data_IF_419347897101
#
_entry.id   IF_419347897101
#
_cell.length_a   1.000
_cell.length_b   1.000
_cell.length_c   1.000
_cell.angle_alpha   90.00
_cell.angle_beta   90.00
_cell.angle_gamma   90.00
#
_symmetry.space_group_name_H-M   'P 1'
#
loop_
_entity.id
_entity.type
_entity.pdbx_description
1 polymer ?
#
# COMPACT_ATOMS: atom_id res chain seq x y z
N UNK A 1 15.11 0.10 26.13
CA UNK A 1 13.94 -0.38 25.33
C UNK A 1 13.14 1.40 25.67
N UNK A 2 12.68 2.22 26.34
CA UNK A 2 12.39 3.28 26.64
C UNK A 2 13.32 4.49 25.97
N UNK A 3 14.04 4.03 25.69
CA UNK A 3 14.80 5.68 24.76
C UNK A 3 14.78 5.25 23.23
N UNK A 4 14.83 4.42 23.20
CA UNK A 4 14.41 3.60 21.62
C UNK A 4 12.78 4.27 21.26
N UNK A 5 11.47 3.94 22.03
CA UNK A 5 10.40 4.56 22.23
C UNK A 5 9.97 5.82 21.95
N UNK A 6 11.22 6.58 22.78
CA UNK A 6 11.10 7.87 23.14
C UNK A 6 11.75 9.00 21.71
N UNK A 7 12.74 8.22 21.45
CA UNK A 7 13.14 8.66 20.10
C UNK A 7 12.49 7.92 18.48
N UNK A 8 11.92 6.57 18.75
CA UNK A 8 11.32 6.14 17.61
C UNK A 8 9.86 7.03 17.11
N UNK A 9 9.27 7.86 18.35
CA UNK A 9 7.71 7.79 17.92
C UNK A 9 8.05 9.15 17.30
N UNK A 10 8.77 10.64 17.39
CA UNK A 10 8.88 11.62 16.65
C UNK A 10 9.51 11.01 15.11
N UNK A 11 10.13 9.82 14.80
CA UNK A 11 10.84 9.65 13.49
C UNK A 11 9.38 9.04 13.07
N UNK A 12 8.62 8.24 14.05
CA UNK A 12 7.61 8.22 13.00
C UNK A 12 6.79 8.84 12.65
N UNK A 13 6.21 9.47 13.31
CA UNK A 13 5.66 10.95 13.35
C UNK A 13 5.87 11.45 11.94
N UNK A 14 7.14 11.56 11.75
CA UNK A 14 7.50 12.56 10.72
C UNK A 14 7.86 11.80 9.31
N UNK A 15 7.67 10.31 9.38
CA UNK A 15 7.62 9.65 8.43
C UNK A 15 6.55 9.72 7.64
N UNK A 16 5.21 9.77 8.80
CA UNK A 16 4.14 9.41 8.73
C UNK A 16 2.85 10.23 7.84
N UNK A 17 2.60 10.09 6.49
CA UNK A 17 2.14 11.34 6.43
C UNK A 17 0.89 11.94 7.09
N UNK A 18 0.12 11.13 8.44
CA UNK A 18 -0.59 11.97 8.89
C UNK A 18 -0.19 13.02 9.60
N UNK A 19 1.44 13.43 10.09
CA UNK A 19 1.75 14.47 10.74
C UNK A 19 1.59 15.62 9.55
N UNK A 20 1.72 15.34 8.24
CA UNK A 20 0.95 16.57 7.38
C UNK A 20 0.15 16.86 7.77
N UNK A 21 -0.68 16.07 7.47
CA UNK A 21 -2.58 15.67 7.58
C UNK A 21 -3.20 17.00 9.23
N UNK A 22 -2.30 16.70 9.78
CA UNK A 22 -2.84 16.92 11.09
C UNK A 22 -2.17 18.66 11.59
N UNK A 23 -0.65 18.99 11.12
CA UNK A 23 -0.10 20.16 11.04
C UNK A 23 -0.03 21.01 10.35
N UNK A 24 -0.80 20.86 9.36
CA UNK A 24 -0.97 22.18 8.43
C UNK A 24 -2.32 23.08 8.58
N UNK A 25 -3.47 22.09 9.65
CA UNK A 25 -4.07 23.04 9.87
C UNK A 25 -3.82 23.45 11.32
N UNK A 26 -2.81 23.21 12.25
CA UNK A 26 -2.79 23.43 13.27
C UNK A 26 -1.87 24.96 13.19
N UNK A 27 -0.84 24.45 12.61
CA UNK A 27 -0.02 26.20 11.73
C UNK A 27 -0.89 26.98 11.09
N UNK A 28 -1.62 26.46 10.55
CA UNK A 28 -3.07 27.98 9.76
C UNK A 28 -3.44 28.37 10.85
N UNK A 29 -3.76 27.74 12.30
CA UNK A 29 -5.02 28.22 13.26
C UNK A 29 -3.79 28.99 14.14
N UNK A 30 -2.74 28.46 14.53
CA UNK A 30 -1.67 29.20 15.50
C UNK A 30 -0.81 30.05 15.65
N UNK A 31 -0.38 29.78 13.71
CA UNK A 31 0.54 30.84 13.33
C UNK A 31 0.16 31.69 11.99
N UNK A 32 -0.91 31.79 11.79
CA UNK A 32 -1.00 32.34 10.98
C UNK A 32 -0.59 32.27 9.07
N UNK A 33 0.07 30.86 8.90
CA UNK A 33 0.74 30.69 8.11
C UNK A 33 1.61 29.64 7.71
N UNK A 34 1.37 28.68 6.40
CA UNK A 34 2.62 27.37 6.70
C UNK A 34 4.06 27.61 6.98
N UNK A 35 4.69 27.33 7.93
CA UNK A 35 6.31 27.25 8.12
C UNK A 35 7.04 26.57 6.87
N UNK A 36 7.85 27.28 6.88
CA UNK A 36 8.83 27.20 5.52
C UNK A 36 9.43 25.74 5.61
N UNK A 37 9.42 25.24 6.77
CA UNK A 37 10.31 24.00 7.05
C UNK A 37 8.84 22.68 6.86
N UNK A 38 7.57 22.56 7.28
CA UNK A 38 6.04 22.23 6.53
C UNK A 38 6.32 21.84 5.17
N UNK A 39 6.59 23.33 4.35
CA UNK A 39 6.77 23.51 3.16
C UNK A 39 7.34 23.11 2.15
N UNK A 40 9.02 22.60 2.79
CA UNK A 40 10.01 22.04 1.91
C UNK A 40 9.86 20.48 2.43
N UNK A 41 9.37 20.01 3.57
CA UNK A 41 9.14 18.58 3.48
C UNK A 41 8.66 17.90 3.08
N UNK A 42 6.74 19.07 2.65
CA UNK A 42 5.88 18.36 1.30
C UNK A 42 5.91 17.85 0.50
N UNK A 43 7.27 19.25 -0.49
CA UNK A 43 7.89 19.23 -1.48
C UNK A 43 8.67 18.00 -1.50
N UNK A 44 9.77 17.72 -0.92
CA UNK A 44 10.24 16.42 -0.75
C UNK A 44 9.70 15.28 -0.64
N UNK A 45 8.76 14.86 -0.19
CA UNK A 45 7.58 14.17 0.39
C UNK A 45 6.96 13.56 -0.88
N UNK A 46 6.57 14.84 -2.23
CA UNK A 46 5.46 14.73 -3.28
C UNK A 46 6.89 14.31 -4.05
N UNK A 47 7.92 14.61 -4.02
CA UNK A 47 9.09 14.31 -5.25
C UNK A 47 9.27 13.29 -5.02
N UNK A 48 9.42 12.44 -3.96
CA UNK A 48 10.37 11.26 -3.39
C UNK A 48 8.69 10.31 -3.67
N UNK A 49 7.48 10.44 -3.79
CA UNK A 49 6.63 9.80 -3.99
C UNK A 49 6.30 9.72 -5.20
N UNK A 50 6.32 10.84 -6.58
CA UNK A 50 6.65 10.87 -7.86
C UNK A 50 8.13 9.67 -8.47
N UNK A 51 9.05 9.92 -7.70
CA UNK A 51 10.29 9.65 -8.16
C UNK A 51 10.49 8.11 -7.63
N UNK A 52 10.09 7.87 -6.69
CA UNK A 52 10.13 6.19 -6.29
C UNK A 52 9.31 5.52 -7.21
N UNK A 53 9.26 3.90 -7.55
CA UNK A 53 8.08 3.13 -8.33
C UNK A 53 7.49 2.87 -7.30
N UNK A 54 6.49 3.24 -7.47
CA UNK A 54 5.24 2.89 -6.97
C UNK A 54 4.92 2.33 -5.44
N UNK A 55 4.80 3.77 -5.14
CA UNK A 55 4.63 3.93 -3.26
C UNK A 55 5.55 3.37 -2.71
N UNK A 56 6.35 2.53 -3.00
CA UNK A 56 7.13 2.05 -1.93
C UNK A 56 7.60 2.51 -0.78
N UNK A 57 7.70 3.92 -0.52
CA UNK A 57 8.08 4.52 0.53
C UNK A 57 6.83 4.36 1.28
N UNK A 58 5.31 3.96 1.42
CA UNK A 58 4.34 4.02 1.91
C UNK A 58 4.29 2.31 2.02
N UNK A 59 4.93 2.01 1.93
CA UNK A 59 5.09 -0.29 1.43
C UNK A 59 5.87 -0.49 2.81
N UNK A 60 7.55 0.46 2.88
CA UNK A 60 8.33 -0.42 3.55
C UNK A 60 8.90 0.85 4.21
N UNK A 61 9.23 2.04 4.25
CA UNK A 61 9.48 2.77 4.77
C UNK A 61 8.38 4.12 5.69
N UNK A 62 7.42 3.64 5.28
CA UNK A 62 6.26 4.70 6.23
C UNK A 62 5.60 3.58 7.80
N UNK A 63 5.69 3.47 8.64
CA UNK A 63 5.61 3.00 9.92
C UNK A 63 3.98 2.02 9.95
N UNK A 64 2.81 3.07 9.38
CA UNK A 64 2.03 2.53 9.46
C UNK A 64 1.71 1.61 7.80
N UNK A 65 2.20 1.74 7.05
CA UNK A 65 2.23 0.94 5.90
C UNK A 65 2.80 -0.67 5.99
N UNK A 66 3.94 -0.22 6.92
CA UNK A 66 5.25 -1.72 7.23
C UNK A 66 4.37 -2.11 8.27
N UNK A 67 3.68 -2.04 9.24
CA UNK A 67 2.57 -2.67 10.35
C UNK A 67 1.90 -3.52 9.22
N UNK A 68 0.65 -2.57 8.75
CA UNK A 68 -0.55 -3.31 7.73
C UNK A 68 0.39 -4.47 6.64
N UNK A 69 1.62 -4.23 6.33
CA UNK A 69 2.02 -5.73 5.90
C UNK A 69 2.86 -6.84 6.61
N UNK A 70 3.23 -6.28 7.80
CA UNK A 70 3.72 -7.27 8.53
C UNK A 70 2.50 -8.34 9.42
N UNK A 71 0.90 -7.69 9.98
CA UNK A 71 0.12 -8.08 10.41
C UNK A 71 -0.43 -9.01 8.83
N UNK A 72 -0.55 -9.09 7.41
CA UNK A 72 -0.29 -10.10 6.61
C UNK A 72 1.06 -11.47 6.67
N UNK A 73 -0.03 -12.25 7.24
CA UNK A 73 0.16 -13.33 7.32
C UNK A 73 0.01 -14.80 6.53
N UNK A 74 0.42 -15.45 5.81
CA UNK A 74 0.07 -16.37 4.53
C UNK A 74 -0.85 -17.48 5.14
N UNK A 75 -1.84 -17.16 6.38
CA UNK A 75 -3.41 -17.50 6.54
C UNK A 75 -3.93 -16.75 6.38
N UNK A 76 -3.73 -15.53 6.09
CA UNK A 76 -5.07 -14.22 5.82
C UNK A 76 -5.94 -14.16 4.47
N UNK A 77 -6.43 -14.04 4.54
CA UNK A 77 -7.53 -13.69 3.38
C UNK A 77 -6.17 -12.76 1.77
N UNK A 78 -6.24 -13.25 0.84
CA UNK A 78 -5.79 -12.98 0.01
C UNK A 78 -6.52 -13.08 -1.46
N UNK A 79 -6.44 -12.47 -2.56
CA UNK A 79 -6.71 -12.64 -3.86
C UNK A 79 -5.75 -13.97 -4.46
N UNK A 80 -7.11 -15.04 -4.91
CA UNK A 80 -6.45 -16.50 -5.54
C UNK A 80 -6.60 -16.24 -6.63
N UNK A 81 -5.81 -17.53 -7.16
CA UNK A 81 -6.89 -17.61 -9.02
C UNK A 81 -6.52 -19.21 -9.34
N UNK A 82 -7.16 -19.37 -9.93
CA UNK A 82 -7.60 -20.80 -10.54
C UNK A 82 -7.12 -20.83 -12.00
N UNK A 83 -5.53 -21.97 -12.05
CA UNK A 83 -5.00 -21.80 -13.51
C UNK A 83 -5.54 -22.69 -14.55
N UNK A 84 -6.76 -23.33 -14.10
CA UNK A 84 -7.57 -24.22 -14.89
C UNK A 84 -8.67 -23.08 -15.86
N UNK A 85 -9.47 -21.90 -14.77
CA UNK A 85 -10.10 -21.27 -15.26
C UNK A 85 -9.66 -19.69 -15.96
N UNK A 86 -8.59 -19.44 -15.44
CA UNK A 86 -8.14 -17.99 -16.00
C UNK A 86 -7.11 -18.46 -16.91
N UNK A 87 -7.89 -17.61 -17.91
CA UNK A 87 -7.03 -18.03 -19.55
C UNK A 87 -5.70 -17.47 -19.51
N UNK A 88 -4.75 -18.17 -20.08
CA UNK A 88 -3.46 -17.84 -20.22
C UNK A 88 -3.38 -16.67 -21.55
N UNK A 89 -4.13 -15.93 -22.09
CA UNK A 89 -4.48 -15.04 -22.96
C UNK A 89 -4.83 -13.75 -22.59
N UNK A 90 -5.48 -13.92 -21.10
CA UNK A 90 -5.65 -13.24 -20.03
C UNK A 90 -4.07 -12.37 -19.57
N UNK A 91 -3.57 -11.61 -20.31
CA UNK A 91 -2.32 -11.34 -19.60
C UNK A 91 -1.95 -10.63 -18.29
N UNK A 92 -3.52 -10.38 -17.71
CA UNK A 92 -3.21 -9.95 -16.04
C UNK A 92 -2.96 -8.35 -16.40
N UNK A 93 -3.69 -8.28 -17.25
CA UNK A 93 -3.47 -6.68 -17.67
C UNK A 93 -4.30 -5.98 -17.68
N UNK A 94 -5.23 -6.39 -17.69
CA UNK A 94 -6.79 -5.94 -16.88
C UNK A 94 -6.88 -5.43 -15.17
N UNK A 95 -6.61 -6.77 -14.70
CA UNK A 95 -5.99 -6.95 -13.04
C UNK A 95 -5.56 -5.95 -13.26
N UNK A 96 -3.49 -5.70 -13.17
CA UNK A 96 -2.89 -4.62 -13.34
C UNK A 96 -3.38 -3.21 -13.64
N UNK A 97 -4.38 -3.16 -14.42
CA UNK A 97 -4.88 -2.04 -14.88
C UNK A 97 -5.84 -1.31 -13.87
N UNK A 98 -6.88 -2.14 -13.37
CA UNK A 98 -7.51 -2.47 -12.34
C UNK A 98 -7.42 -1.86 -11.03
N UNK A 99 -6.05 -2.67 -10.72
CA UNK A 99 -5.11 -2.47 -9.37
C UNK A 99 -4.88 -0.71 -9.13
N UNK A 100 -5.32 -0.75 -8.09
CA UNK A 100 -4.45 0.97 -7.71
C UNK A 100 -3.04 0.71 -7.48
N UNK A 101 -2.76 -0.60 -6.79
CA UNK A 101 -1.44 -0.95 -6.57
C UNK A 101 -0.82 -1.52 -7.75
N UNK A 102 -1.03 -1.91 -9.20
CA UNK A 102 -0.95 -2.03 -10.10
C UNK A 102 -0.26 -3.47 -10.25
N UNK A 103 -0.54 -4.05 -9.15
CA UNK A 103 -0.50 -6.05 -8.38
C UNK A 103 -0.71 -6.67 -9.51
N UNK A 104 0.01 -7.95 -9.64
CA UNK A 104 -0.51 -9.12 -10.38
C UNK A 104 -1.13 -9.93 -9.78
N UNK A 105 -2.32 -10.44 -9.44
CA UNK A 105 -3.05 -11.55 -8.65
C UNK A 105 -1.89 -13.17 -8.92
N UNK A 106 -1.43 -13.13 -10.18
CA UNK A 106 -0.64 -14.53 -10.11
C UNK A 106 0.45 -14.76 -9.86
N UNK A 107 1.01 -13.46 -9.70
CA UNK A 107 2.77 -13.08 -8.61
C UNK A 107 2.72 -12.61 -7.55
N UNK A 108 1.47 -12.58 -6.78
CA UNK A 108 1.03 -11.77 -5.87
C UNK A 108 2.43 -12.55 -4.77
N UNK A 109 3.34 -11.96 -3.67
CA UNK A 109 3.72 -11.83 -2.43
C UNK A 109 2.73 -11.82 -1.07
N UNK A 110 3.39 -12.25 0.38
CA UNK A 110 2.48 -11.73 1.11
C UNK A 110 2.62 -10.81 1.45
N UNK A 111 3.82 -10.24 1.20
CA UNK A 111 3.90 -8.44 1.32
C UNK A 111 3.97 -7.58 0.54
N UNK A 112 3.34 -7.70 -0.72
CA UNK A 112 2.61 -7.02 -1.98
C UNK A 112 1.79 -5.92 -1.93
N UNK A 113 1.42 -5.79 -0.62
CA UNK A 113 0.74 -4.27 -0.31
C UNK A 113 -0.88 -4.47 -1.17
N UNK A 114 -0.97 -5.80 -1.24
CA UNK A 114 -2.25 -5.92 -1.53
C UNK A 114 -3.28 -5.32 -0.95
N UNK A 115 -4.82 -5.04 -0.71
CA UNK A 115 -5.48 -4.43 0.05
C UNK A 115 -6.80 -5.48 0.13
N UNK A 116 -7.01 -6.26 -0.52
CA UNK A 116 -7.66 -7.85 -0.93
C UNK A 116 -9.60 -6.73 -1.18
N UNK A 117 -9.18 -5.67 -2.06
CA UNK A 117 -10.38 -4.49 -2.34
C UNK A 117 -11.45 -5.63 -3.06
N UNK A 118 -11.10 -6.88 -3.91
CA UNK A 118 -11.59 -7.24 -4.86
C UNK A 118 -11.90 -6.57 -6.63
N UNK A 119 -11.21 -5.42 -6.59
CA UNK A 119 -11.16 -5.01 -7.62
C UNK A 119 -10.87 -5.54 -9.56
N UNK A 120 -9.81 -6.93 -8.87
CA UNK A 120 -9.46 -7.40 -9.88
C UNK A 120 -10.27 -8.71 -10.46
N UNK A 121 -10.76 -9.05 -9.37
CA UNK A 121 -12.11 -9.83 -9.35
C UNK A 121 -13.22 -9.83 -10.12
N UNK A 122 -13.77 -8.30 -9.72
CA UNK A 122 -14.85 -7.82 -10.68
C UNK A 122 -14.81 -7.33 -12.11
N UNK A 123 -13.37 -6.65 -12.10
CA UNK A 123 -12.61 -6.35 -13.45
C UNK A 123 -12.28 -7.67 -14.25
N UNK A 124 -12.71 -8.50 -13.65
CA UNK A 124 -11.92 -9.74 -14.53
C UNK A 124 -12.80 -10.26 -15.95
N UNK A 125 -12.44 -10.33 -16.94
CA UNK A 125 -13.58 -10.54 -18.18
C UNK A 125 -13.67 -11.97 -18.44
N UNK A 126 -13.17 -12.91 -17.56
CA UNK A 126 -13.21 -14.22 -17.66
C UNK A 126 -14.31 -14.24 -16.98
N UNK A 127 -14.85 -15.79 -16.98
CA UNK A 127 -15.52 -16.79 -16.56
C UNK A 127 -15.78 -16.20 -14.57
N UNK A 128 -16.91 -16.72 -14.20
CA UNK A 128 -16.99 -16.22 -12.82
C UNK A 128 -16.07 -17.57 -12.08
N UNK A 129 -15.52 -17.05 -11.42
CA UNK A 129 -14.60 -17.96 -10.20
C UNK A 129 -13.13 -18.37 -10.89
N UNK A 130 -13.20 -17.40 -11.93
CA UNK A 130 -11.49 -17.25 -12.18
C UNK A 130 -10.94 -16.82 -11.29
N UNK A 131 -10.65 -15.97 -10.76
CA UNK A 131 -10.39 -15.30 -9.24
C UNK A 131 -11.08 -15.32 -7.92
N UNK A 132 -10.72 -15.81 -6.88
CA UNK A 132 -11.54 -15.48 -5.59
C UNK A 132 -10.98 -15.24 -4.32
N UNK A 133 -11.59 -14.77 -3.18
CA UNK A 133 -10.97 -14.28 -2.19
C UNK A 133 -10.96 -15.89 -1.52
N UNK A 134 -9.89 -15.86 -1.43
CA UNK A 134 -9.26 -17.64 -0.47
C UNK A 134 -8.29 -17.25 0.61
N UNK A 135 -7.75 -18.21 1.26
CA UNK A 135 -6.27 -18.30 2.27
C UNK A 135 -5.32 -19.03 0.98
N UNK A 136 -4.06 -18.25 1.02
CA UNK A 136 -3.15 -18.58 0.15
C UNK A 136 -2.97 -19.93 0.45
N UNK A 137 -3.47 -20.90 0.48
CA UNK A 137 -2.73 -22.29 0.27
C UNK A 137 -1.76 -22.27 -0.66
N UNK A 138 -0.34 -22.28 0.01
CA UNK A 138 1.02 -22.36 -0.59
C UNK A 138 0.83 -23.47 -1.55
N UNK A 139 0.84 -22.58 -2.78
CA UNK A 139 1.42 -23.25 -3.82
C UNK A 139 2.09 -24.32 -4.08
N UNK A 140 0.94 -25.50 -4.75
CA UNK A 140 2.24 -26.63 -5.63
C UNK A 140 2.12 -25.85 -6.86
#
# INVERSE_FOLDING_TARGET
MLASALLGLPLAALISAPRLITQLPLELIYLGGASVGTVSWLVVLGVLEIVLPRRSWCRWLCPVGSVLVLIRLPWTLTVGWHANTCQPGLKGTNCVKVCSWRLDPRHLRAYDGCTNCGACIEGCPTTPGSLCFGRRRGGR
#
